data_IF_515429225099
#
_entry.id   IF_515429225099
#
_cell.length_a   1.000
_cell.length_b   1.000
_cell.length_c   1.000
_cell.angle_alpha   90.00
_cell.angle_beta   90.00
_cell.angle_gamma   90.00
#
_symmetry.space_group_name_H-M   'P 1'
#
loop_
_entity.id
_entity.type
_entity.pdbx_description
1 polymer ?
#
# COMPACT_ATOMS: atom_id res chain seq x y z
N UNK A 1 5.81 -8.11 1.02
CA UNK A 1 6.30 -8.05 0.17
C UNK A 1 4.91 -7.20 -0.70
N UNK A 2 5.32 -6.45 -1.18
CA UNK A 2 4.16 -5.71 -2.05
C UNK A 2 3.64 -6.33 -3.46
N UNK A 3 2.85 -7.06 -4.00
CA UNK A 3 2.40 -8.04 -4.85
C UNK A 3 1.00 -7.29 -5.61
N UNK A 4 0.62 -7.36 -6.77
CA UNK A 4 -0.21 -6.49 -7.97
C UNK A 4 0.10 -5.21 -8.16
N UNK A 5 1.69 -4.94 -8.25
CA UNK A 5 1.53 -3.42 -8.57
C UNK A 5 1.38 -2.95 -10.07
N UNK A 6 1.16 -3.97 -11.10
CA UNK A 6 1.28 -3.78 -12.77
C UNK A 6 3.01 -3.29 -13.05
N UNK A 7 2.67 -3.30 -14.76
CA UNK A 7 3.67 -4.01 -15.42
C UNK A 7 5.02 -2.92 -15.11
N UNK A 8 5.37 -1.93 -14.82
CA UNK A 8 5.88 -0.96 -14.17
C UNK A 8 6.60 -1.98 -12.94
N UNK A 9 5.92 -2.30 -12.14
CA UNK A 9 6.76 -2.81 -10.67
C UNK A 9 7.33 -3.79 -11.25
N UNK A 10 6.63 -4.70 -12.06
CA UNK A 10 7.30 -6.30 -12.79
C UNK A 10 8.55 -6.16 -13.14
N UNK A 11 8.43 -5.15 -14.38
CA UNK A 11 9.56 -5.05 -15.02
C UNK A 11 11.22 -4.42 -14.36
N UNK A 12 10.56 -3.30 -13.34
CA UNK A 12 11.58 -3.00 -11.95
C UNK A 12 11.93 -3.71 -11.28
N UNK A 13 11.15 -4.53 -10.63
CA UNK A 13 11.54 -5.81 -9.96
C UNK A 13 12.33 -7.25 -10.77
N UNK A 14 11.98 -7.41 -12.01
CA UNK A 14 12.92 -7.95 -12.46
C UNK A 14 14.23 -7.61 -12.68
N UNK A 15 14.42 -6.44 -12.93
CA UNK A 15 15.65 -5.54 -13.37
C UNK A 15 16.89 -5.90 -12.21
N UNK A 16 16.19 -5.35 -10.98
CA UNK A 16 16.54 -5.89 -9.60
C UNK A 16 16.89 -6.51 -9.12
N UNK A 17 16.29 -7.83 -8.95
CA UNK A 17 16.70 -9.38 -9.24
C UNK A 17 17.70 -9.45 -9.89
N UNK A 18 17.56 -9.33 -11.36
CA UNK A 18 18.92 -9.72 -12.29
C UNK A 18 20.31 -8.69 -12.09
N UNK A 19 19.94 -7.91 -11.04
CA UNK A 19 20.88 -6.84 -10.61
C UNK A 19 21.67 -7.42 -9.44
N UNK A 20 21.04 -8.15 -8.82
CA UNK A 20 20.71 -9.04 -7.19
C UNK A 20 20.79 -7.72 -6.11
N UNK A 21 19.88 -6.73 -6.32
CA UNK A 21 19.64 -5.55 -5.70
C UNK A 21 18.55 -5.61 -4.88
N UNK A 22 18.27 -5.87 -3.83
CA UNK A 22 16.94 -5.11 -2.99
C UNK A 22 16.06 -3.99 -3.87
N UNK A 23 14.65 -3.79 -3.74
CA UNK A 23 13.91 -2.89 -4.47
C UNK A 23 13.58 -2.96 -3.05
N UNK A 24 13.56 -1.24 -2.46
CA UNK A 24 13.07 -0.37 -1.50
C UNK A 24 12.41 0.03 -1.79
N UNK A 25 10.77 0.94 -1.01
CA UNK A 25 10.17 1.90 -1.15
C UNK A 25 9.66 2.14 -0.08
N UNK A 26 9.59 3.60 0.23
CA UNK A 26 7.83 4.11 0.92
C UNK A 26 7.43 4.43 -0.07
N UNK A 27 5.77 4.75 0.74
CA UNK A 27 5.05 6.20 0.11
C UNK A 27 6.27 7.58 -0.17
N UNK A 28 5.89 8.42 -1.75
CA UNK A 28 6.14 9.46 -2.01
C UNK A 28 5.71 10.34 -1.23
N UNK A 29 6.23 11.01 0.30
CA UNK A 29 5.46 11.73 0.97
C UNK A 29 6.39 12.52 2.03
N UNK A 30 6.50 13.33 2.48
CA UNK A 30 7.17 13.61 3.92
C UNK A 30 6.16 13.08 5.27
N UNK A 31 6.53 12.64 5.94
CA UNK A 31 6.28 11.30 6.73
C UNK A 31 4.98 12.68 7.66
N UNK A 32 4.17 11.06 7.46
CA UNK A 32 2.66 11.46 8.81
C UNK A 32 1.45 12.26 7.49
N UNK A 33 2.42 13.06 6.76
CA UNK A 33 1.30 13.57 5.65
C UNK A 33 0.43 13.33 4.64
N UNK A 34 0.13 11.41 4.80
CA UNK A 34 -0.77 10.72 3.87
C UNK A 34 0.17 10.84 2.50
N UNK A 35 -0.57 9.14 2.24
CA UNK A 35 -0.14 8.97 0.47
C UNK A 35 -0.60 10.02 -0.62
N UNK A 36 0.14 10.15 -1.41
CA UNK A 36 0.19 11.32 -2.30
C UNK A 36 -0.69 10.22 -3.86
N UNK A 37 -1.12 10.64 -4.72
CA UNK A 37 -1.83 9.74 -5.83
C UNK A 37 -1.22 10.52 -7.09
N UNK A 38 -0.79 11.34 -7.29
CA UNK A 38 -0.43 12.11 -8.62
C UNK A 38 0.79 12.92 -8.27
N UNK A 39 1.64 13.32 -8.88
CA UNK A 39 3.15 13.64 -9.11
C UNK A 39 2.94 15.05 -8.33
N UNK A 40 1.88 15.81 -8.74
CA UNK A 40 1.66 17.19 -8.78
C UNK A 40 1.48 17.53 -6.90
N UNK A 41 0.75 16.11 -6.69
CA UNK A 41 -0.01 16.39 -5.11
C UNK A 41 1.79 15.89 -4.08
N UNK A 42 3.05 15.85 -4.62
CA UNK A 42 4.11 15.15 -3.96
C UNK A 42 4.79 17.02 -3.76
N UNK A 43 4.82 16.77 -2.15
CA UNK A 43 6.14 17.52 -2.11
C UNK A 43 6.98 18.16 -2.64
N UNK A 44 7.57 19.76 -2.70
CA UNK A 44 8.43 20.20 -3.83
C UNK A 44 9.87 19.86 -3.60
N UNK A 45 9.78 19.66 -2.31
CA UNK A 45 11.57 18.94 -1.78
C UNK A 45 11.31 17.46 -1.51
N UNK A 46 10.53 16.69 -1.83
CA UNK A 46 10.65 15.51 -2.09
C UNK A 46 10.51 15.14 -3.88
N UNK A 47 10.22 16.36 -4.58
CA UNK A 47 9.98 16.01 -5.94
C UNK A 47 12.18 16.23 -6.38
N UNK A 48 12.22 17.42 -5.15
CA UNK A 48 13.96 18.17 -5.91
C UNK A 48 14.75 17.38 -5.46
N UNK A 49 14.17 15.86 -4.49
CA UNK A 49 15.29 14.69 -4.16
C UNK A 49 15.42 14.05 -5.05
N UNK A 50 14.51 14.09 -5.61
CA UNK A 50 14.55 12.90 -6.33
C UNK A 50 15.35 13.19 -7.37
N UNK A 51 15.67 11.64 -8.22
CA UNK A 51 16.99 11.28 -9.13
C UNK A 51 15.76 11.34 -10.54
N UNK A 52 14.85 10.84 -10.52
CA UNK A 52 13.81 10.17 -11.33
C UNK A 52 12.68 10.12 -11.07
N UNK A 53 11.84 10.95 -11.43
CA UNK A 53 9.89 10.93 -11.36
C UNK A 53 9.46 10.20 -12.44
N UNK A 54 8.47 9.48 -12.29
CA UNK A 54 7.60 8.50 -13.36
C UNK A 54 6.67 9.05 -12.99
N UNK A 55 6.23 9.83 -14.08
CA UNK A 55 4.44 10.56 -14.33
C UNK A 55 3.57 9.46 -15.16
N UNK A 56 2.84 8.77 -14.50
CA UNK A 56 1.57 8.44 -15.77
C UNK A 56 0.18 9.08 -15.20
N UNK A 57 0.37 9.97 -14.44
CA UNK A 57 -0.88 10.67 -13.70
C UNK A 57 -1.01 9.77 -12.90
N UNK A 58 -2.64 10.58 -12.27
CA UNK A 58 -3.04 10.12 -11.00
C UNK A 58 -3.17 8.43 -10.65
N UNK A 59 -3.40 7.79 -9.85
CA UNK A 59 -3.30 6.33 -9.55
C UNK A 59 -4.19 6.15 -9.21
N UNK A 60 -4.55 4.88 -10.19
CA UNK A 60 -5.70 4.25 -10.75
C UNK A 60 -6.11 3.43 -9.05
N UNK A 61 -5.39 3.05 -8.37
CA UNK A 61 -6.14 2.39 -7.20
C UNK A 61 -5.96 3.26 -6.03
N UNK A 62 -6.94 3.76 -5.56
CA UNK A 62 -6.96 4.67 -4.09
C UNK A 62 -7.65 4.54 -3.36
N UNK A 63 -8.76 4.21 -3.60
CA UNK A 63 -9.98 3.64 -3.05
C UNK A 63 -10.60 2.21 -2.25
N UNK A 64 -10.72 1.89 -1.36
CA UNK A 64 -11.37 3.17 -0.10
C UNK A 64 -10.37 4.22 0.12
N UNK A 65 -8.89 3.55 0.28
CA UNK A 65 -7.55 4.53 0.66
C UNK A 65 -6.71 4.73 -0.16
N UNK A 66 -5.64 5.45 -0.17
CA UNK A 66 -4.85 5.45 -1.21
C UNK A 66 -3.31 4.21 -0.91
N UNK A 67 -3.49 3.93 0.00
CA UNK A 67 -2.27 3.00 0.73
C UNK A 67 -2.67 1.74 0.58
N UNK A 68 -1.95 1.03 -0.09
CA UNK A 68 -1.67 -0.54 0.21
C UNK A 68 -2.60 -1.41 1.33
N UNK A 69 -3.39 -2.70 1.18
CA UNK A 69 -3.46 -3.43 2.06
C UNK A 69 -2.55 -4.08 2.25
N UNK A 70 -2.74 -4.53 3.90
CA UNK A 70 -1.61 -5.06 4.29
C UNK A 70 -2.24 -6.44 5.57
N UNK A 71 -1.75 -7.65 5.19
CA UNK A 71 -2.37 -8.82 6.21
C UNK A 71 -1.28 -9.30 6.65
N UNK A 72 -1.18 -9.96 8.21
CA UNK A 72 -0.43 -10.88 8.45
C UNK A 72 -1.01 -12.30 8.13
N UNK A 73 -0.11 -13.02 7.11
CA UNK A 73 -0.86 -14.52 6.87
C UNK A 73 -0.18 -15.41 8.10
N UNK A 74 0.37 -15.07 8.74
CA UNK A 74 0.41 -16.35 10.09
C UNK A 74 -0.52 -16.33 11.05
N UNK A 75 -1.25 -15.26 11.20
CA UNK A 75 -2.27 -15.12 12.07
C UNK A 75 -3.70 -14.95 11.37
N UNK A 76 -3.17 -14.46 10.13
CA UNK A 76 -4.47 -14.66 8.96
C UNK A 76 -5.02 -12.77 9.93
N UNK A 77 -4.41 -11.73 9.92
CA UNK A 77 -4.78 -10.58 10.37
C UNK A 77 -4.68 -9.58 9.34
N UNK A 78 -5.49 -8.40 9.67
CA UNK A 78 -5.37 -7.40 8.74
C UNK A 78 -4.95 -6.11 10.09
N UNK A 79 -3.90 -6.01 9.04
CA UNK A 79 -3.01 -5.11 9.82
C UNK A 79 -2.82 -3.63 9.49
N UNK A 80 -3.72 -3.60 8.10
CA UNK A 80 -3.93 -2.06 7.57
C UNK A 80 -4.72 -2.43 6.46
N UNK A 81 -5.99 -1.70 6.39
CA UNK A 81 -7.07 -1.51 5.25
C UNK A 81 -6.73 -0.45 4.51
N UNK A 82 -6.60 -0.95 2.80
CA UNK A 82 -5.90 -0.24 1.70
C UNK A 82 -6.60 -0.22 0.63
N UNK A 83 -6.27 0.31 -0.08
CA UNK A 83 -6.66 -0.16 -1.53
C UNK A 83 -7.08 -1.65 -1.83
N UNK A 84 -8.66 -1.18 -2.49
CA UNK A 84 -9.18 -2.39 -3.00
C UNK A 84 -9.62 -3.76 -2.11
N UNK A 85 -9.47 -2.91 -1.00
CA UNK A 85 -9.77 -4.02 0.36
C UNK A 85 -10.95 -4.81 0.08
N UNK A 86 -12.06 -4.31 -0.52
CA UNK A 86 -13.14 -5.13 -0.59
C UNK A 86 -12.93 -6.78 -1.37
N UNK A 87 -12.35 -5.64 -2.79
CA UNK A 87 -12.41 -6.97 -3.43
C UNK A 87 -11.10 -8.18 -2.57
N UNK A 88 -10.36 -7.33 -1.82
CA UNK A 88 -9.24 -8.96 -0.92
C UNK A 88 -10.45 -9.51 -0.42
N UNK A 89 -11.45 -9.20 0.28
CA UNK A 89 -12.11 -9.48 1.40
C UNK A 89 -13.21 -10.39 0.30
N UNK A 90 -13.76 -10.04 -0.06
CA UNK A 90 -14.65 -11.03 -1.42
C UNK A 90 -13.70 -12.07 -1.69
N UNK A 91 -12.22 -11.75 -2.28
CA UNK A 91 -11.60 -13.51 -2.55
C UNK A 91 -11.55 -13.94 -1.40
N UNK A 92 -10.81 -13.61 -0.24
CA UNK A 92 -11.03 -14.42 0.84
C UNK A 92 -11.97 -15.38 1.45
N UNK A 93 -13.53 -14.88 0.93
CA UNK A 93 -14.82 -14.98 1.31
C UNK A 93 -15.38 -16.77 0.36
N UNK A 94 -14.64 -15.99 -1.17
CA UNK A 94 -15.46 -16.72 -2.23
C UNK A 94 -14.11 -18.04 -2.75
N UNK A 95 -13.08 -18.04 -2.43
CA UNK A 95 -11.69 -18.70 -2.52
C UNK A 95 -11.20 -19.90 -1.54
N UNK A 96 -11.52 -19.39 -0.37
CA UNK A 96 -11.42 -19.53 0.99
C UNK A 96 -12.40 -19.86 1.93
N UNK A 97 -13.24 -19.30 2.11
CA UNK A 97 -14.25 -19.37 2.73
C UNK A 97 -14.14 -18.40 4.43
N UNK A 98 -13.28 -17.26 4.06
CA UNK A 98 -12.70 -16.90 5.57
C UNK A 98 -13.00 -15.18 4.98
N UNK A 99 -13.40 -15.03 6.47
CA UNK A 99 -14.47 -13.70 6.73
C UNK A 99 -13.42 -13.07 7.39
N UNK A 100 -13.17 -11.87 6.81
CA UNK A 100 -11.91 -10.49 7.41
C UNK A 100 -12.78 -9.27 7.89
N UNK A 101 -12.59 -8.97 8.87
CA UNK A 101 -13.13 -7.56 9.33
C UNK A 101 -13.48 -6.72 8.41
N UNK A 102 -14.64 -5.76 8.45
CA UNK A 102 -14.95 -4.63 7.76
C UNK A 102 -13.81 -3.45 8.20
N UNK A 103 -13.90 -2.73 7.42
CA UNK A 103 -12.79 -1.47 7.06
C UNK A 103 -14.07 -0.08 8.12
N UNK A 104 -13.41 0.24 9.33
CA UNK A 104 -14.62 1.32 9.89
C UNK A 104 -14.32 2.69 9.11
N UNK A 105 -13.73 3.02 8.06
CA UNK A 105 -13.76 3.98 7.06
C UNK A 105 -12.71 4.71 7.89
N UNK A 106 -12.16 5.99 6.81
CA UNK A 106 -11.48 6.56 7.35
C UNK A 106 -11.50 7.82 8.02
N UNK A 107 -13.13 8.48 8.35
CA UNK A 107 -13.33 8.97 9.21
C UNK A 107 -13.13 8.76 10.84
N UNK A 108 -13.16 6.69 11.11
CA UNK A 108 -13.02 6.33 12.19
C UNK A 108 -11.05 5.97 11.82
N UNK A 109 -10.68 5.36 10.99
CA UNK A 109 -9.42 4.78 11.30
C UNK A 109 -8.80 5.72 10.06
N UNK A 110 -8.52 7.05 10.52
CA UNK A 110 -7.70 7.67 8.98
C UNK A 110 -6.45 6.78 8.55
N UNK A 111 -5.28 6.59 9.05
CA UNK A 111 -4.04 5.97 8.23
C UNK A 111 -4.84 3.80 7.83
N UNK A 112 -5.93 3.19 8.33
CA UNK A 112 -6.17 2.31 7.91
C UNK A 112 -5.49 1.18 9.35
N UNK A 113 -4.18 1.45 9.65
CA UNK A 113 -3.45 0.97 10.27
C UNK A 113 -4.23 0.17 11.81
N UNK A 114 -4.35 -1.10 12.14
CA UNK A 114 -4.90 -1.83 13.05
C UNK A 114 -3.87 -1.25 14.13
N UNK A 115 -3.92 -0.57 15.14
CA UNK A 115 -2.75 -1.10 15.94
C UNK A 115 -2.42 -2.23 16.80
N UNK A 116 -1.22 -3.01 16.64
CA UNK A 116 -0.85 -4.34 17.45
C UNK A 116 -1.51 -3.66 18.73
N UNK A 117 -2.19 -4.15 19.74
CA UNK A 117 -2.02 -4.39 21.43
C UNK A 117 -0.73 -4.33 21.51
N UNK A 118 0.26 -3.30 21.60
CA UNK A 118 1.06 -3.50 22.72
C UNK A 118 1.38 -4.73 23.37
N UNK A 119 2.16 -5.50 22.68
CA UNK A 119 2.57 -7.07 23.27
C UNK A 119 2.60 -7.05 24.71
N UNK A 120 2.14 -6.97 25.48
CA UNK A 120 2.70 -7.25 26.75
C UNK A 120 3.64 -8.25 27.33
N UNK A 121 5.16 -8.10 27.52
CA UNK A 121 5.73 -8.43 27.74
C UNK A 121 6.66 -7.96 28.56
#
# INVERSE_FOLDING_TARGET
MLVNGGEFQEELSKLATNAELPLLGSSANLTGTGTKVAVEDIQPEIRAAADIIVDYGRQKYSHPRPSSTMINFNELRVLRFGACYEVIQDAFSRFYGLSLPNDPGRDILFSGHLRQDCDSN
#
